data_IF_898900326561
#
_entry.id   IF_898900326561
#
_cell.length_a   1.000
_cell.length_b   1.000
_cell.length_c   1.000
_cell.angle_alpha   90.00
_cell.angle_beta   90.00
_cell.angle_gamma   90.00
#
_symmetry.space_group_name_H-M   'P 1'
#
loop_
_entity.id
_entity.type
_entity.pdbx_description
1 polymer ?
#
# COMPACT_ATOMS: atom_id res chain seq x y z
N UNK A 1 -6.18 -10.93 -1.58
CA UNK A 1 -6.57 -9.22 -1.45
C UNK A 1 -5.10 -8.44 -1.97
N UNK A 2 -4.88 -7.46 -2.92
CA UNK A 2 -3.80 -6.49 -2.66
C UNK A 2 -4.05 -5.55 -1.76
N UNK A 3 -3.24 -5.38 -0.58
CA UNK A 3 -3.59 -4.52 0.81
C UNK A 3 -3.11 -2.83 0.44
N UNK A 4 -2.06 -2.79 -1.19
CA UNK A 4 -1.17 -1.56 -0.98
C UNK A 4 -1.07 -1.37 -2.46
N UNK A 5 -2.12 -0.55 -3.16
CA UNK A 5 -2.44 -0.53 -4.09
C UNK A 5 -2.43 1.22 -4.74
N UNK A 6 -2.18 1.97 -5.46
CA UNK A 6 -1.91 3.17 -6.08
C UNK A 6 -2.43 3.56 -7.00
N UNK A 7 -3.04 4.68 -7.36
CA UNK A 7 -3.62 5.22 -8.18
C UNK A 7 -2.83 6.38 -8.65
N UNK A 8 -3.26 7.04 -9.92
CA UNK A 8 -2.56 8.54 -10.41
C UNK A 8 -2.93 9.55 -9.16
N UNK A 9 -3.85 9.51 -8.27
CA UNK A 9 -4.40 10.15 -6.90
C UNK A 9 -2.85 9.82 -6.28
N UNK A 10 -2.20 9.62 -6.15
CA UNK A 10 -1.13 9.09 -5.57
C UNK A 10 -0.18 10.03 -6.34
N UNK A 11 -0.27 11.36 -6.48
CA UNK A 11 0.20 12.17 -6.85
C UNK A 11 1.38 12.67 -7.48
N UNK A 12 1.82 12.28 -8.60
CA UNK A 12 3.24 11.85 -9.67
C UNK A 12 4.10 10.64 -8.68
N UNK A 13 3.19 9.97 -8.11
CA UNK A 13 3.92 8.22 -7.70
C UNK A 13 3.14 7.47 -8.56
N UNK A 14 1.93 6.88 -8.17
CA UNK A 14 0.88 6.20 -9.05
C UNK A 14 0.79 6.87 -10.93
N UNK A 15 0.64 5.38 -11.63
CA UNK A 15 0.73 5.88 -12.93
C UNK A 15 -0.67 5.69 -13.48
N UNK A 16 -1.28 4.49 -12.74
CA UNK A 16 -2.58 4.45 -13.22
C UNK A 16 -4.13 4.96 -13.12
N UNK A 17 -4.84 5.11 -13.57
CA UNK A 17 -5.98 5.67 -13.67
C UNK A 17 -6.76 4.53 -12.68
N UNK A 18 -8.02 4.90 -11.93
CA UNK A 18 -8.47 3.74 -10.58
C UNK A 18 -9.35 2.99 -11.87
N UNK A 19 -10.11 3.22 -12.30
CA UNK A 19 -10.42 2.14 -13.70
C UNK A 19 -9.65 1.07 -14.26
N UNK A 20 -8.53 1.73 -14.42
CA UNK A 20 -7.06 0.90 -15.35
C UNK A 20 -6.93 -0.04 -14.51
N UNK A 21 -7.02 0.37 -13.11
CA UNK A 21 -6.25 -0.83 -12.10
C UNK A 21 -7.19 -1.93 -11.50
N UNK A 22 -8.76 -1.16 -12.01
CA UNK A 22 -9.43 -2.65 -11.87
C UNK A 22 -10.02 -3.13 -12.68
N UNK A 23 -9.72 -2.78 -13.90
CA UNK A 23 -9.64 -3.71 -14.79
C UNK A 23 -8.77 -4.61 -15.02
N UNK A 24 -7.67 -4.05 -14.83
CA UNK A 24 -6.61 -5.30 -14.61
C UNK A 24 -6.85 -6.22 -13.46
N UNK A 25 -7.06 -5.80 -12.18
CA UNK A 25 -7.67 -6.62 -11.26
C UNK A 25 -8.48 -8.08 -11.64
N UNK A 26 -9.94 -7.53 -12.45
CA UNK A 26 -10.73 -7.86 -12.80
C UNK A 26 -10.10 -9.13 -13.87
N UNK A 27 -9.20 -8.95 -14.81
CA UNK A 27 -8.72 -9.27 -15.58
C UNK A 27 -7.70 -10.80 -15.31
N UNK A 28 -7.35 -10.36 -14.30
CA UNK A 28 -6.58 -11.52 -13.41
C UNK A 28 -7.05 -12.19 -12.31
N UNK A 29 -8.85 -12.55 -11.94
CA UNK A 29 -9.19 -12.73 -10.77
C UNK A 29 -8.89 -12.86 -9.54
N UNK A 30 -9.21 -11.22 -9.32
CA UNK A 30 -8.98 -10.55 -7.96
C UNK A 30 -10.39 -10.35 -8.01
N UNK A 31 -10.55 -10.71 -6.67
CA UNK A 31 -12.15 -10.56 -6.47
C UNK A 31 -12.07 -9.64 -5.18
N UNK A 32 -11.46 -9.09 -4.63
CA UNK A 32 -10.52 -8.33 -3.25
C UNK A 32 -9.44 -7.27 -3.75
N UNK A 33 -9.66 -5.90 -3.67
CA UNK A 33 -8.97 -5.01 -3.89
C UNK A 33 -8.53 -3.87 -2.94
N UNK A 34 -7.60 -3.14 -2.14
CA UNK A 34 -7.82 -2.08 -1.85
C UNK A 34 -7.28 -0.94 -2.62
N UNK A 35 -7.26 0.35 -2.10
CA UNK A 35 -7.11 1.50 -2.99
C UNK A 35 -6.27 2.13 -1.70
N UNK A 36 -5.39 2.61 -1.58
CA UNK A 36 -4.10 3.35 -0.34
C UNK A 36 -3.18 3.92 -1.10
N UNK A 37 -3.72 4.69 -1.66
CA UNK A 37 -3.46 6.09 -2.03
C UNK A 37 -2.54 7.12 -0.98
N UNK A 38 -1.41 7.21 -1.45
CA UNK A 38 -0.45 8.27 -0.67
C UNK A 38 -1.17 9.61 -0.17
N UNK A 39 -0.98 9.55 1.42
CA UNK A 39 -1.41 10.56 1.94
C UNK A 39 -2.57 11.83 1.36
N UNK A 40 -3.65 10.23 0.81
CA UNK A 40 -5.16 11.16 0.30
C UNK A 40 -6.06 10.02 0.11
N UNK A 41 -6.90 10.41 -0.26
CA UNK A 41 -8.51 9.83 -0.46
C UNK A 41 -9.54 9.42 -1.67
N UNK A 42 -8.73 10.79 -2.42
CA UNK A 42 -9.52 11.87 -3.31
C UNK A 42 -9.99 10.14 -4.77
N UNK A 43 -9.18 9.49 -5.14
CA UNK A 43 -9.64 8.19 -5.59
C UNK A 43 -11.43 7.24 -5.42
N UNK A 44 -11.04 7.28 -4.21
CA UNK A 44 -11.89 6.40 -3.50
C UNK A 44 -13.46 6.25 -4.01
N UNK A 45 -14.19 7.55 -4.04
CA UNK A 45 -15.52 7.12 -4.45
C UNK A 45 -15.33 6.57 -6.39
N UNK A 46 -14.22 7.28 -7.10
CA UNK A 46 -14.54 6.74 -8.25
C UNK A 46 -13.96 4.88 -8.16
N UNK A 47 -12.81 4.75 -7.32
CA UNK A 47 -12.56 2.83 -6.50
C UNK A 47 -14.09 2.19 -6.81
N UNK A 48 -15.03 2.20 -5.66
CA UNK A 48 -16.09 1.65 -5.13
C UNK A 48 -16.69 1.91 -6.36
N UNK A 49 -16.71 2.72 -7.22
CA UNK A 49 -17.92 2.61 -8.53
C UNK A 49 -16.97 1.53 -9.78
N UNK A 50 -16.26 1.55 -9.72
CA UNK A 50 -14.99 0.48 -10.76
C UNK A 50 -15.13 -0.95 -10.39
N UNK A 51 -14.69 -1.08 -9.24
CA UNK A 51 -14.92 -2.01 -8.68
C UNK A 51 -16.39 -2.74 -8.32
N UNK A 52 -17.53 -2.15 -8.06
CA UNK A 52 -19.12 -2.81 -8.17
C UNK A 52 -19.40 -3.06 -9.99
N UNK A 53 -19.01 -1.82 -10.39
CA UNK A 53 -18.87 -2.42 -12.37
C UNK A 53 -18.14 -3.88 -12.40
N UNK A 54 -17.05 -4.33 -12.11
CA UNK A 54 -16.09 -5.49 -12.35
C UNK A 54 -16.70 -6.80 -11.30
N UNK A 55 -17.00 -6.37 -10.28
CA UNK A 55 -17.36 -7.36 -9.01
C UNK A 55 -16.63 -7.51 -8.15
N UNK A 56 -15.66 -6.64 -8.00
CA UNK A 56 -14.68 -6.93 -7.15
C UNK A 56 -15.03 -5.54 -5.90
N UNK A 57 -14.43 -6.62 -4.46
CA UNK A 57 -14.53 -5.95 -3.19
C UNK A 57 -13.92 -5.11 -2.87
N UNK A 58 -14.29 -3.50 -2.85
CA UNK A 58 -13.31 -2.65 -3.03
C UNK A 58 -13.33 -2.53 -1.25
N UNK A 59 -12.17 -2.26 -1.19
CA UNK A 59 -11.02 -1.97 0.72
C UNK A 59 -11.15 0.11 0.82
N UNK A 60 -11.36 0.55 1.54
CA UNK A 60 -10.92 1.44 1.44
C UNK A 60 -9.72 1.75 2.58
N UNK A 61 -8.18 2.29 2.14
CA UNK A 61 -7.63 2.75 2.68
C UNK A 61 -6.71 4.04 2.69
N UNK A 62 -4.89 4.38 3.39
CA UNK A 62 -4.15 5.13 2.91
C UNK A 62 -3.01 4.74 2.81
N UNK A 63 -2.04 5.20 2.39
CA UNK A 63 -0.65 5.07 2.54
C UNK A 63 0.01 6.07 3.61
N UNK A 64 0.44 6.31 4.89
CA UNK A 64 1.08 7.48 5.20
C UNK A 64 2.29 7.62 4.98
N UNK A 65 2.73 8.75 4.41
CA UNK A 65 4.33 8.52 4.50
C UNK A 65 5.02 9.98 4.88
N UNK A 66 5.84 10.30 5.56
CA UNK A 66 6.71 11.29 5.90
C UNK A 66 6.93 12.39 4.83
N UNK A 67 7.33 13.67 5.17
CA UNK A 67 8.03 14.66 4.34
C UNK A 67 9.41 14.28 3.63
N UNK A 68 9.67 13.20 4.09
CA UNK A 68 10.80 12.52 3.45
C UNK A 68 10.22 11.21 2.18
N UNK A 69 9.25 11.38 2.10
CA UNK A 69 9.03 10.16 1.22
C UNK A 69 8.50 8.78 1.96
N UNK A 70 9.13 8.80 2.89
CA UNK A 70 9.28 7.45 3.94
C UNK A 70 8.03 6.61 4.14
N UNK A 71 7.54 5.59 3.65
CA UNK A 71 6.70 4.93 4.19
C UNK A 71 6.80 4.30 5.72
N UNK A 72 5.48 5.16 6.31
CA UNK A 72 4.96 5.09 8.05
C UNK A 72 4.56 3.86 8.51
N UNK A 73 3.20 3.58 7.45
CA UNK A 73 2.53 2.39 7.64
C UNK A 73 1.21 2.60 5.97
N UNK A 74 0.79 1.62 6.14
CA UNK A 74 -0.83 1.61 6.00
C UNK A 74 -1.95 1.64 6.24
N UNK A 75 -3.03 2.39 6.40
CA UNK A 75 -3.99 2.47 7.16
C UNK A 75 -5.25 1.72 6.14
N UNK A 76 -6.07 1.16 6.99
CA UNK A 76 -6.78 0.05 6.42
C UNK A 76 -8.50 -0.04 6.74
N UNK A 77 -9.33 0.62 6.53
CA UNK A 77 -10.41 0.88 7.38
C UNK A 77 -11.33 -0.84 6.78
N UNK A 78 -11.54 -0.73 8.25
CA UNK A 78 -12.69 -2.43 8.36
C UNK A 78 -13.99 -2.09 8.24
N UNK A 79 -14.45 -0.94 8.28
CA UNK A 79 -15.77 -0.27 7.96
C UNK A 79 -16.26 1.16 8.21
N UNK A 80 -17.18 1.77 7.24
CA UNK A 80 -17.30 3.02 7.29
C UNK A 80 -17.51 3.87 8.46
N UNK A 81 -17.27 3.74 9.70
CA UNK A 81 -16.66 4.22 10.72
C UNK A 81 -15.04 4.33 10.82
N UNK A 82 -14.31 3.35 10.06
CA UNK A 82 -12.65 3.44 10.32
C UNK A 82 -12.51 4.11 9.34
N UNK A 83 -13.21 4.54 8.09
CA UNK A 83 -12.73 5.07 6.50
C UNK A 83 -12.57 6.50 7.25
N UNK A 84 -14.04 6.96 7.95
CA UNK A 84 -13.99 8.35 8.68
C UNK A 84 -13.06 8.88 9.14
N UNK A 85 -12.59 7.65 10.37
CA UNK A 85 -11.51 7.81 11.28
C UNK A 85 -10.01 8.01 10.78
N UNK A 86 -9.30 7.41 9.94
CA UNK A 86 -8.68 7.74 8.45
C UNK A 86 -8.96 9.08 8.12
N UNK A 87 -9.53 9.05 7.35
CA UNK A 87 -9.89 10.76 7.47
C UNK A 87 -9.39 11.75 8.10
N UNK A 88 -10.69 11.45 9.30
CA UNK A 88 -10.59 12.52 10.30
C UNK A 88 -8.92 13.01 10.99
N UNK A 89 -7.96 11.73 10.54
CA UNK A 89 -6.67 11.40 11.02
C UNK A 89 -6.01 12.52 10.14
N UNK A 90 -6.26 11.95 8.84
CA UNK A 90 -5.34 12.66 7.30
C UNK A 90 -5.69 14.50 7.62
N UNK A 91 -7.24 14.62 7.66
CA UNK A 91 -7.53 16.11 7.81
C UNK A 91 -7.02 17.48 9.13
N UNK A 92 -6.35 16.49 9.94
CA UNK A 92 -5.91 16.82 11.11
C UNK A 92 -4.60 17.34 10.63
N UNK A 93 -3.88 16.14 10.01
CA UNK A 93 -2.49 16.56 10.13
C UNK A 93 -2.30 17.59 8.86
N UNK A 94 -2.96 17.42 7.72
CA UNK A 94 -3.19 18.60 6.82
C UNK A 94 -2.98 19.65 7.43
N UNK A 95 -4.03 20.12 8.19
CA UNK A 95 -4.58 21.39 8.76
C UNK A 95 -3.61 21.98 9.33
N UNK A 96 -2.82 21.21 10.92
CA UNK A 96 -2.10 21.39 11.30
C UNK A 96 -0.76 21.02 10.76
N UNK A 97 -0.22 20.81 9.85
CA UNK A 97 1.26 21.14 9.08
C UNK A 97 2.05 19.67 10.15
N UNK A 98 1.53 19.59 11.11
CA UNK A 98 2.31 18.14 12.00
C UNK A 98 2.46 16.95 11.48
N UNK A 99 3.64 16.95 11.55
CA UNK A 99 3.81 15.38 10.94
C UNK A 99 3.36 13.86 11.57
N UNK A 100 2.73 13.00 10.66
CA UNK A 100 2.42 11.86 10.91
C UNK A 100 3.29 11.16 12.01
N UNK A 101 2.85 10.47 13.30
CA UNK A 101 3.47 9.95 14.30
C UNK A 101 4.26 8.70 13.51
N UNK A 102 5.31 8.04 13.47
CA UNK A 102 5.55 6.76 13.49
C UNK A 102 4.87 5.87 13.97
N UNK A 103 3.86 5.88 14.86
CA UNK A 103 3.00 4.85 15.42
C UNK A 103 1.73 5.58 15.74
N UNK A 104 0.24 5.44 14.79
CA UNK A 104 -0.87 6.30 14.71
C UNK A 104 -1.53 5.73 16.66
N UNK A 105 -2.10 7.18 16.78
CA UNK A 105 -3.50 6.53 17.71
C UNK A 105 -4.30 5.80 17.61
N UNK A 106 -4.62 6.02 16.58
CA UNK A 106 -5.67 4.87 15.59
C UNK A 106 -6.25 3.59 16.20
N UNK A 107 -7.35 3.73 16.55
CA UNK A 107 -7.90 2.29 17.38
C UNK A 107 -8.96 1.69 16.39
N UNK A 108 -9.62 0.90 16.48
CA UNK A 108 -10.49 -0.01 16.33
C UNK A 108 -11.06 0.71 15.44
N UNK A 109 -11.81 -0.30 14.33
CA UNK A 109 -12.33 -0.41 13.32
C UNK A 109 -10.91 0.12 11.96
N UNK A 110 -9.81 -0.06 12.30
CA UNK A 110 -9.16 0.66 11.65
C UNK A 110 -7.80 -0.75 12.01
N UNK A 111 -7.09 -1.61 10.70
CA UNK A 111 -6.02 -2.39 10.74
C UNK A 111 -4.51 -1.12 9.96
N UNK A 112 -3.79 -1.48 10.86
CA UNK A 112 -2.70 -0.86 10.50
C UNK A 112 -1.72 -1.51 10.19
N UNK A 113 -1.01 -1.34 9.17
CA UNK A 113 0.24 -2.38 8.51
C UNK A 113 1.69 -1.66 8.34
N UNK A 114 2.44 -1.93 8.84
CA UNK A 114 3.71 -1.34 8.99
C UNK A 114 4.63 -1.77 7.83
N UNK A 115 5.61 -1.41 7.46
CA UNK A 115 7.15 -2.24 6.82
C UNK A 115 7.44 -2.91 7.66
N UNK A 116 8.56 -3.76 6.89
CA UNK A 116 9.09 -4.65 8.34
C UNK A 116 10.21 -4.13 8.85
N UNK A 117 10.53 -2.79 7.40
CA UNK A 117 11.73 -1.83 8.71
C UNK A 117 11.62 -1.12 9.85
N UNK A 118 9.80 -1.30 10.26
CA UNK A 118 9.56 -0.37 11.35
C UNK A 118 9.13 -1.22 12.59
N UNK A 119 10.13 -2.23 12.76
CA UNK A 119 9.90 -3.32 13.32
C UNK A 119 9.25 -2.63 14.83
N UNK A 120 7.87 -2.70 15.40
CA UNK A 120 7.13 -2.21 16.93
C UNK A 120 7.21 -3.81 17.95
N UNK A 121 7.95 -3.72 19.08
CA UNK A 121 7.92 -4.25 19.68
C UNK A 121 6.12 -4.01 20.57
N UNK A 122 5.78 -5.46 20.49
CA UNK A 122 3.97 -5.88 21.17
C UNK A 122 3.06 -4.91 20.49
N UNK A 123 2.90 -5.60 18.68
CA UNK A 123 2.11 -4.92 18.42
C UNK A 123 0.13 -5.17 18.52
N UNK A 124 -0.61 -4.23 18.61
CA UNK A 124 -1.95 -4.30 19.01
C UNK A 124 -2.79 -5.14 17.98
N UNK A 125 -3.90 -5.75 18.30
CA UNK A 125 -4.72 -6.94 17.67
C UNK A 125 -4.87 -5.95 16.40
N UNK A 126 -5.07 -4.92 15.66
CA UNK A 126 -5.16 -4.22 14.85
C UNK A 126 -4.12 -3.94 13.76
N UNK A 127 -2.96 -4.20 14.68
CA UNK A 127 -1.36 -4.12 13.54
C UNK A 127 -0.89 -4.88 13.60
N UNK A 128 -0.32 -4.70 12.04
CA UNK A 128 0.71 -5.99 11.63
C UNK A 128 1.59 -5.63 11.01
N UNK A 129 2.66 -6.55 10.47
CA UNK A 129 3.69 -6.16 9.92
C UNK A 129 3.63 -6.15 8.20
N UNK A 130 4.05 -5.90 6.91
CA UNK A 130 3.94 -5.91 5.77
C UNK A 130 5.32 -6.65 5.52
N UNK A 131 5.19 -7.78 4.69
CA UNK A 131 6.69 -8.54 4.25
C UNK A 131 5.91 -7.99 2.61
N UNK A 132 7.37 -7.60 1.80
CA UNK A 132 7.47 -7.73 0.86
C UNK A 132 8.24 -8.87 0.30
N UNK A 133 7.91 -9.49 -1.32
CA UNK A 133 8.47 -10.57 -1.35
C UNK A 133 10.30 -10.51 -1.69
N UNK A 134 10.44 -9.16 -1.64
CA UNK A 134 12.15 -9.51 -1.30
C UNK A 134 12.64 -9.68 -0.14
N UNK A 135 12.24 -9.52 0.99
CA UNK A 135 11.94 -9.50 2.68
C UNK A 135 11.71 -10.76 2.83
N UNK A 136 11.04 -11.91 1.71
CA UNK A 136 10.79 -13.02 2.45
C UNK A 136 12.00 -13.91 2.31
N UNK A 137 12.69 -13.62 1.71
CA UNK A 137 14.21 -14.29 2.04
C UNK A 137 14.77 -13.91 3.14
N UNK A 138 14.64 -12.53 3.97
CA UNK A 138 15.87 -11.75 4.64
C UNK A 138 14.93 -12.26 6.11
N UNK A 139 13.34 -13.07 6.08
CA UNK A 139 12.97 -13.67 7.25
C UNK A 139 13.72 -15.08 7.92
N UNK A 140 14.92 -14.54 8.52
CA UNK A 140 15.76 -15.39 8.86
C UNK A 140 15.83 -15.75 10.65
N UNK A 141 14.51 -15.00 10.87
CA UNK A 141 14.72 -14.79 12.80
C UNK A 141 13.74 -16.09 13.02
N UNK A 142 14.21 -16.27 14.25
CA UNK A 142 12.95 -17.75 15.04
C UNK A 142 11.97 -16.99 15.18
N UNK A 143 10.95 -17.12 13.53
CA UNK A 143 9.62 -16.95 13.63
C UNK A 143 8.79 -17.33 14.48
N UNK A 144 8.22 -16.79 16.00
CA UNK A 144 7.62 -17.78 16.80
C UNK A 144 6.55 -17.71 15.92
N UNK A 145 5.45 -17.93 16.69
CA UNK A 145 3.90 -18.81 15.86
C UNK A 145 2.96 -17.36 16.46
N UNK A 146 3.87 -16.94 16.93
CA UNK A 146 2.51 -15.39 17.69
C UNK A 146 3.04 -14.59 17.01
N UNK A 147 4.45 -14.39 16.51
CA UNK A 147 4.79 -13.31 15.33
C UNK A 147 4.24 -13.50 13.80
N UNK A 148 3.83 -14.40 13.71
CA UNK A 148 3.68 -15.19 12.38
C UNK A 148 2.46 -14.92 12.12
N UNK A 149 1.45 -14.70 12.95
CA UNK A 149 -0.15 -14.18 12.70
C UNK A 149 0.05 -12.60 12.76
N UNK A 150 0.79 -12.25 13.09
CA UNK A 150 0.76 -10.51 12.58
C UNK A 150 1.73 -10.23 11.58
N UNK A 151 2.37 -10.84 10.67
CA UNK A 151 2.68 -10.63 9.32
C UNK A 151 2.18 -11.01 8.66
N UNK A 152 1.64 -9.87 7.18
CA UNK A 152 0.68 -10.18 6.24
C UNK A 152 1.85 -9.90 4.64
N UNK A 153 1.50 -10.59 3.53
CA UNK A 153 1.93 -10.18 2.57
C UNK A 153 1.74 -8.43 1.99
N UNK A 154 3.16 -7.92 1.52
CA UNK A 154 2.75 -6.43 0.65
C UNK A 154 3.81 -6.40 -0.36
N UNK A 155 2.36 -6.63 -1.34
CA UNK A 155 2.89 -6.27 -2.47
C UNK A 155 2.67 -4.90 -3.30
N UNK A 156 2.87 -3.92 -3.48
CA UNK A 156 2.33 -2.78 -3.58
C UNK A 156 2.45 -2.56 -4.78
N UNK A 157 1.46 -1.92 -5.55
CA UNK A 157 0.89 -1.63 -6.87
C UNK A 157 1.32 -0.42 -7.11
N UNK A 158 2.08 0.12 -8.00
CA UNK A 158 2.22 1.13 -8.35
C UNK A 158 2.28 1.44 -10.19
N UNK A 159 2.72 0.57 -10.46
CA UNK A 159 2.91 0.78 -12.23
C UNK A 159 2.00 0.00 -12.95
N UNK A 160 1.50 -0.10 -14.13
CA UNK A 160 0.52 -0.09 -14.94
C UNK A 160 1.02 -2.07 -15.59
N UNK A 161 2.66 -1.76 -15.31
CA UNK A 161 3.12 -2.96 -15.73
C UNK A 161 4.63 -2.59 -16.01
N UNK A 162 5.38 -3.62 -16.79
CA UNK A 162 6.83 -3.62 -16.24
C UNK A 162 7.62 -2.63 -17.08
N UNK A 163 7.13 -1.65 -18.64
CA UNK A 163 7.45 -0.93 -19.12
C UNK A 163 7.13 0.41 -18.70
N UNK A 164 6.45 0.63 -17.17
CA UNK A 164 5.79 1.49 -17.11
C UNK A 164 6.64 3.22 -16.13
N UNK A 165 7.88 1.48 -15.90
CA UNK A 165 8.84 2.37 -14.22
C UNK A 165 9.64 3.56 -14.82
N UNK A 166 9.72 3.92 -16.11
CA UNK A 166 10.41 4.58 -16.80
C UNK A 166 9.38 5.66 -16.43
N UNK A 167 8.14 6.05 -16.47
CA UNK A 167 7.47 6.89 -16.48
C UNK A 167 6.90 7.35 -15.34
N UNK A 168 6.80 6.50 -14.03
CA UNK A 168 7.10 6.66 -12.59
C UNK A 168 8.49 7.40 -12.21
N UNK A 169 9.78 7.07 -12.71
CA UNK A 169 10.51 7.79 -12.49
C UNK A 169 10.74 8.56 -13.07
N UNK A 170 10.20 9.82 -14.33
CA UNK A 170 9.64 11.06 -14.42
C UNK A 170 9.02 11.61 -13.64
N UNK A 171 7.56 10.98 -13.32
CA UNK A 171 7.02 11.77 -12.55
C UNK A 171 7.64 12.19 -11.23
N UNK A 172 8.70 10.64 -10.35
CA UNK A 172 9.24 11.54 -9.05
C UNK A 172 10.31 12.23 -9.27
N UNK A 173 11.12 12.53 -10.74
CA UNK A 173 11.80 13.55 -11.05
C UNK A 173 11.23 14.96 -10.72
N UNK A 174 10.11 15.22 -10.94
CA UNK A 174 9.58 16.29 -11.31
C UNK A 174 8.84 16.78 -10.16
N UNK A 175 8.34 15.57 -9.05
CA UNK A 175 7.99 15.76 -8.06
C UNK A 175 9.10 16.11 -6.96
N UNK A 176 10.51 15.54 -6.78
CA UNK A 176 11.81 16.13 -6.16
C UNK A 176 12.33 17.16 -6.32
N UNK A 177 11.89 17.98 -8.05
CA UNK A 177 12.72 18.34 -8.75
C UNK A 177 14.23 18.38 -8.62
N UNK A 178 14.47 17.08 -9.40
CA UNK A 178 15.93 16.64 -9.65
C UNK A 178 16.01 15.66 -10.93
N UNK A 179 17.01 15.31 -11.04
CA UNK A 179 17.46 14.68 -12.05
C UNK A 179 16.99 13.21 -11.78
N UNK A 180 16.50 12.61 -13.25
CA UNK A 180 16.46 11.30 -13.17
C UNK A 180 17.68 10.34 -12.77
N UNK A 181 19.15 10.71 -13.23
CA UNK A 181 19.84 9.62 -12.18
C UNK A 181 20.53 9.88 -10.98
N UNK A 182 19.81 11.05 -10.30
CA UNK A 182 20.06 11.06 -8.98
C UNK A 182 18.71 11.08 -7.51
N UNK A 183 17.67 10.72 -8.64
CA UNK A 183 16.79 9.53 -7.67
C UNK A 183 17.44 8.09 -6.99
N UNK A 184 17.22 8.19 -6.27
CA UNK A 184 17.06 6.86 -5.37
C UNK A 184 16.27 5.74 -5.06
N UNK A 185 16.66 4.78 -4.36
CA UNK A 185 15.59 3.59 -4.64
C UNK A 185 14.37 4.04 -3.48
N UNK A 186 14.81 4.66 -2.71
CA UNK A 186 13.99 5.13 -1.83
C UNK A 186 12.75 6.24 -1.87
N UNK A 187 12.73 7.04 -3.67
CA UNK A 187 12.26 8.04 -3.66
C UNK A 187 11.49 7.02 -5.05
N UNK A 188 11.53 5.99 -5.59
CA UNK A 188 11.00 5.34 -6.20
C UNK A 188 9.62 4.29 -5.80
N UNK A 189 8.57 3.73 -6.87
CA UNK A 189 8.84 2.69 -6.73
C UNK A 189 9.49 1.30 -6.78
N UNK A 190 9.53 0.24 -7.00
CA UNK A 190 10.36 -1.06 -7.45
C UNK A 190 9.67 -1.25 -8.93
N UNK A 191 10.70 -1.69 -9.58
CA UNK A 191 10.08 -1.85 -11.23
C UNK A 191 9.20 -3.54 -10.90
N UNK A 192 9.30 -4.28 -10.01
CA UNK A 192 8.17 -5.24 -9.85
C UNK A 192 6.91 -4.93 -8.86
N UNK A 193 6.87 -3.45 -9.31
CA UNK A 193 5.61 -2.84 -7.96
C UNK A 193 3.79 -2.92 -9.54
N UNK A 194 3.93 -4.39 -9.96
CA UNK A 194 2.48 -4.29 -10.87
C UNK A 194 1.64 -5.30 -10.59
N UNK A 195 0.56 -5.68 -11.16
CA UNK A 195 -0.36 -6.53 -10.23
C UNK A 195 -0.26 -8.25 -11.13
N UNK A 196 -0.01 -8.91 -10.69
CA UNK A 196 0.56 -10.40 -10.80
C UNK A 196 -1.08 -11.13 -10.49
N UNK A 197 -1.15 -11.95 -11.09
CA UNK A 197 -1.91 -12.95 -10.58
C UNK A 197 -1.68 -13.79 -9.14
N UNK A 198 -3.06 -14.40 -9.11
CA UNK A 198 -2.74 -14.58 -7.76
C UNK A 198 -1.94 -16.05 -7.54
N UNK A 199 -1.59 -16.84 -8.74
CA UNK A 199 -1.16 -18.18 -8.73
C UNK A 199 0.17 -17.15 -8.48
N UNK A 200 0.74 -16.44 -9.22
CA UNK A 200 2.30 -15.65 -8.94
C UNK A 200 2.95 -15.02 -7.08
N UNK A 201 1.79 -14.75 -6.44
CA UNK A 201 1.49 -14.59 -5.96
C UNK A 201 1.81 -15.30 -4.81
N UNK A 202 1.44 -16.78 -4.70
CA UNK A 202 1.61 -17.74 -4.43
C UNK A 202 3.12 -18.03 -4.18
N UNK A 203 3.78 -18.28 -5.54
CA UNK A 203 4.94 -18.44 -5.95
C UNK A 203 6.29 -17.44 -5.32
N UNK A 204 5.96 -15.88 -5.45
CA UNK A 204 6.39 -15.23 -4.68
C UNK A 204 6.04 -15.51 -3.16
N UNK A 205 5.74 -15.79 -2.03
CA UNK A 205 5.74 -16.19 -0.88
C UNK A 205 5.55 -17.52 -1.05
N UNK A 206 6.19 -18.36 -1.78
CA UNK A 206 6.40 -20.00 -1.57
C UNK A 206 6.63 -20.73 -0.39
N UNK A 207 8.32 -19.65 -0.02
CA UNK A 207 8.59 -19.98 1.63
C UNK A 207 7.78 -19.96 3.26
N UNK A 208 6.75 -18.61 2.47
CA UNK A 208 6.03 -18.33 3.77
C UNK A 208 4.27 -18.23 3.35
N UNK A 209 4.34 -19.73 2.83
CA UNK A 209 2.43 -19.14 2.35
C UNK A 209 1.50 -18.86 2.93
N UNK A 210 1.52 -18.76 4.24
CA UNK A 210 0.59 -18.33 5.20
C UNK A 210 0.75 -16.99 5.27
N UNK A 211 1.41 -16.10 4.65
CA UNK A 211 1.18 -14.57 4.28
C UNK A 211 0.37 -14.13 3.73
N UNK A 212 -0.44 -15.38 2.82
CA UNK A 212 -1.06 -14.99 1.21
C UNK A 212 -2.74 -15.35 2.23
#
# INVERSE_FOLDING_TARGET
MFLNCHSWYSLRYGTMPVESLVEQAARLGIDRLALTDINNTTGMVDFVKACSNHGIHPVAGIEFRDQQHRLLYIGMARNNNGYRVLNDFLSRHNASGEPFPERPSLRDDVYIIYPLSSFHDNLRENEFIGVTPCEVTRLVWPVTGKMLSRLVARLPVTLSGPGDFFLHKNLRAIDLNTLLSKLTDSQTAGEDEYLVSPEEVRKKYALFPQLV
#
